data_IF_059542065796
#
_entry.id   IF_059542065796
#
_cell.length_a   1.000
_cell.length_b   1.000
_cell.length_c   1.000
_cell.angle_alpha   90.00
_cell.angle_beta   90.00
_cell.angle_gamma   90.00
#
_symmetry.space_group_name_H-M   'P 1'
#
loop_
_entity.id
_entity.type
_entity.pdbx_description
1 polymer ?
#
# COMPACT_ATOMS: atom_id res chain seq x y z
N UNK A 1 -9.80 18.00 84.21
CA UNK A 1 -10.93 17.71 83.58
C UNK A 1 -10.50 16.52 82.53
N UNK A 2 -11.54 15.09 82.88
CA UNK A 2 -11.51 14.05 82.28
C UNK A 2 -10.21 14.07 80.80
N UNK A 3 -9.71 12.94 81.03
CA UNK A 3 -9.99 11.73 81.78
C UNK A 3 -8.86 10.01 80.76
N UNK A 4 -9.69 9.05 81.66
CA UNK A 4 -9.70 7.16 80.88
C UNK A 4 -7.85 7.43 80.48
N UNK A 5 -7.23 6.51 81.39
CA UNK A 5 -7.70 4.79 82.03
C UNK A 5 -7.29 3.78 80.51
N UNK A 6 -6.18 3.07 81.27
CA UNK A 6 -6.06 1.28 80.91
C UNK A 6 -5.78 1.06 79.96
N UNK A 7 -5.31 -0.28 79.44
CA UNK A 7 -4.40 -1.51 80.70
C UNK A 7 -3.62 -2.17 79.74
N UNK A 8 -2.91 -3.31 79.62
CA UNK A 8 -3.05 -4.22 79.90
C UNK A 8 -0.83 -4.80 79.95
N UNK A 9 -0.79 -5.29 81.16
CA UNK A 9 -0.62 -6.37 81.81
C UNK A 9 0.53 -6.82 80.39
N UNK A 10 1.13 -8.01 80.90
CA UNK A 10 2.02 -8.67 81.61
C UNK A 10 3.07 -10.04 80.98
N UNK A 11 4.09 -10.21 82.14
CA UNK A 11 4.71 -11.29 81.87
C UNK A 11 6.15 -10.99 81.35
N UNK A 12 7.21 -10.66 82.54
CA UNK A 12 7.83 -11.24 82.99
C UNK A 12 8.84 -12.29 82.29
N UNK A 13 10.34 -12.34 82.77
CA UNK A 13 10.84 -13.24 82.85
C UNK A 13 11.32 -14.17 81.76
N UNK A 14 12.43 -14.48 81.29
CA UNK A 14 13.25 -15.64 81.48
C UNK A 14 14.30 -16.15 80.74
N UNK A 15 15.37 -16.03 81.29
CA UNK A 15 16.25 -17.12 80.49
C UNK A 15 17.75 -17.03 79.81
N UNK A 16 18.24 -16.06 80.26
CA UNK A 16 19.88 -16.26 79.71
C UNK A 16 19.88 -18.18 79.33
N UNK A 17 20.40 -17.73 77.61
CA UNK A 17 21.21 -19.16 77.60
C UNK A 17 22.54 -18.92 76.36
N UNK A 18 23.30 -19.49 76.57
CA UNK A 18 24.71 -19.47 75.39
C UNK A 18 24.85 -19.35 74.29
N UNK A 19 26.08 -18.49 73.73
CA UNK A 19 27.15 -17.84 72.20
C UNK A 19 27.46 -19.55 71.92
N UNK A 20 26.67 -20.57 71.13
CA UNK A 20 27.09 -21.53 70.46
C UNK A 20 26.54 -21.64 68.87
N UNK A 21 24.86 -20.90 68.91
CA UNK A 21 24.62 -21.27 67.26
C UNK A 21 24.65 -19.87 66.74
N UNK A 22 25.15 -18.51 66.73
CA UNK A 22 25.27 -17.73 65.94
C UNK A 22 25.60 -17.77 64.33
N UNK A 23 26.54 -18.51 63.72
CA UNK A 23 27.23 -18.74 62.38
C UNK A 23 26.27 -18.99 61.60
N UNK A 24 25.68 -20.12 61.48
CA UNK A 24 24.68 -21.31 60.81
C UNK A 24 23.16 -19.91 59.71
N UNK A 25 22.48 -19.21 61.23
CA UNK A 25 21.50 -18.62 60.53
C UNK A 25 21.74 -16.99 59.77
N UNK A 26 22.86 -16.41 60.02
CA UNK A 26 23.32 -15.03 59.61
C UNK A 26 23.51 -15.65 57.66
N UNK A 27 23.69 -16.87 57.27
CA UNK A 27 24.24 -17.11 56.11
C UNK A 27 23.31 -17.91 55.28
N UNK A 28 21.96 -17.91 55.88
CA UNK A 28 20.69 -18.65 54.93
C UNK A 28 19.80 -17.14 54.88
N UNK A 29 19.78 -16.40 55.66
CA UNK A 29 19.39 -15.09 55.57
C UNK A 29 19.73 -14.33 54.46
N UNK A 30 21.36 -13.50 54.46
CA UNK A 30 21.87 -13.34 53.62
C UNK A 30 21.75 -13.67 52.03
N UNK A 31 21.54 -15.01 51.66
CA UNK A 31 21.34 -15.43 50.62
C UNK A 31 19.80 -15.31 50.00
N UNK A 32 18.79 -15.32 51.28
CA UNK A 32 17.46 -15.13 51.06
C UNK A 32 17.45 -13.54 50.60
N UNK A 33 18.01 -12.67 51.08
CA UNK A 33 17.68 -11.14 50.44
C UNK A 33 18.47 -11.10 49.58
N UNK A 34 19.46 -11.53 49.15
CA UNK A 34 20.48 -11.40 47.77
C UNK A 34 19.61 -11.78 46.74
N UNK A 35 19.06 -12.99 47.00
CA UNK A 35 18.00 -13.71 45.86
C UNK A 35 17.10 -12.64 45.39
N UNK A 36 16.28 -12.24 46.45
CA UNK A 36 14.88 -11.53 46.20
C UNK A 36 14.84 -10.32 45.54
N UNK A 37 16.39 -9.26 45.76
CA UNK A 37 16.37 -8.24 45.21
C UNK A 37 17.31 -8.64 43.76
N UNK A 38 17.93 -9.36 43.44
CA UNK A 38 18.17 -10.00 42.34
C UNK A 38 17.20 -10.36 41.44
N UNK A 39 16.02 -10.66 40.99
CA UNK A 39 14.92 -11.28 40.45
C UNK A 39 14.43 -9.84 39.70
N UNK A 40 13.81 -8.79 40.18
CA UNK A 40 13.48 -7.63 40.06
C UNK A 40 14.53 -6.64 38.61
N UNK A 41 15.68 -7.23 38.68
CA UNK A 41 16.66 -6.31 38.18
C UNK A 41 16.83 -6.64 37.01
N UNK A 42 16.96 -8.05 37.23
CA UNK A 42 16.87 -9.69 36.14
C UNK A 42 15.92 -9.55 34.75
N UNK A 43 14.84 -8.75 35.29
CA UNK A 43 13.78 -8.82 34.68
C UNK A 43 13.37 -7.60 34.08
N UNK A 44 14.05 -6.35 34.40
CA UNK A 44 14.08 -4.99 33.84
C UNK A 44 15.31 -5.19 33.06
N UNK A 45 16.11 -5.73 32.80
CA UNK A 45 17.27 -5.80 32.34
C UNK A 45 16.78 -7.18 30.91
N UNK A 46 15.86 -7.67 30.74
CA UNK A 46 15.41 -9.11 30.36
C UNK A 46 14.67 -7.98 29.57
N UNK A 47 13.85 -7.10 30.21
CA UNK A 47 12.89 -6.23 29.75
C UNK A 47 13.19 -5.00 28.25
N UNK A 48 14.88 -4.61 28.96
CA UNK A 48 15.32 -3.44 27.84
C UNK A 48 15.95 -4.95 26.68
N UNK A 49 16.01 -6.21 26.91
CA UNK A 49 16.75 -6.95 25.72
C UNK A 49 15.07 -6.93 24.60
N UNK A 50 14.22 -7.04 25.04
CA UNK A 50 13.09 -7.41 24.16
C UNK A 50 12.67 -5.82 23.71
N UNK A 51 13.09 -4.42 24.21
CA UNK A 51 12.76 -3.33 23.64
C UNK A 51 13.55 -3.55 22.09
N UNK A 52 14.93 -3.97 21.72
CA UNK A 52 15.69 -4.21 21.30
C UNK A 52 15.52 -4.44 19.85
N UNK A 53 14.26 -5.50 19.48
CA UNK A 53 14.04 -6.03 18.39
C UNK A 53 13.17 -5.13 17.18
N UNK A 54 13.39 -4.36 17.62
CA UNK A 54 12.44 -3.02 16.78
C UNK A 54 13.36 -2.79 15.27
N UNK A 55 14.31 -2.89 14.93
CA UNK A 55 14.95 -1.75 14.18
C UNK A 55 15.81 -3.27 13.08
N UNK A 56 15.08 -4.01 12.68
CA UNK A 56 15.70 -4.99 11.33
C UNK A 56 15.23 -3.99 9.90
N UNK A 57 16.40 -3.74 9.08
CA UNK A 57 16.33 -2.79 8.03
C UNK A 57 16.14 -3.37 6.94
N UNK A 58 14.83 -3.58 6.80
CA UNK A 58 14.32 -4.86 5.86
C UNK A 58 14.62 -4.39 4.56
N UNK A 59 14.91 -2.91 4.26
CA UNK A 59 15.06 -2.48 2.95
C UNK A 59 16.56 -2.70 2.45
N UNK A 60 17.80 -3.63 3.26
CA UNK A 60 18.84 -3.94 2.58
C UNK A 60 18.71 -4.98 1.89
N UNK A 61 17.70 -5.75 1.57
CA UNK A 61 17.98 -7.22 0.62
C UNK A 61 16.80 -6.42 -0.41
N UNK A 62 16.56 -5.50 -0.40
CA UNK A 62 15.15 -5.25 -1.25
C UNK A 62 16.11 -3.79 -2.42
N UNK A 63 15.83 -4.53 -3.90
CA UNK A 63 15.79 -3.45 -5.35
C UNK A 63 14.79 -3.04 -5.56
N UNK A 64 14.31 -1.38 -5.34
CA UNK A 64 13.45 -0.92 -5.73
C UNK A 64 13.67 -0.20 -7.02
N UNK A 65 13.08 -0.41 -8.24
CA UNK A 65 13.72 0.54 -9.87
C UNK A 65 13.13 1.51 -9.86
N UNK A 66 13.64 2.29 -11.13
CA UNK A 66 13.03 3.38 -11.85
C UNK A 66 12.80 4.75 -10.28
N UNK A 67 13.48 4.66 -9.66
CA UNK A 67 13.69 6.17 -8.22
C UNK A 67 12.61 5.71 -7.47
N UNK A 68 12.31 4.61 -7.24
CA UNK A 68 11.24 3.99 -6.25
C UNK A 68 11.65 4.26 -4.70
N UNK A 69 11.34 4.23 -3.78
CA UNK A 69 12.06 4.32 -2.21
C UNK A 69 11.39 2.76 -1.55
N UNK A 70 12.41 2.42 -0.99
CA UNK A 70 11.72 1.40 -0.33
C UNK A 70 11.33 1.53 1.26
N UNK A 71 10.00 1.37 1.95
CA UNK A 71 9.84 1.91 3.22
C UNK A 71 9.11 0.50 3.81
N UNK A 72 9.55 -0.29 4.74
CA UNK A 72 9.38 -1.21 5.59
C UNK A 72 9.34 -2.32 4.90
N UNK A 73 10.23 -2.88 4.09
CA UNK A 73 10.53 -4.14 3.13
C UNK A 73 9.56 -3.68 2.01
N UNK A 74 9.02 -2.37 1.81
CA UNK A 74 7.90 -2.64 0.26
C UNK A 74 8.43 -1.28 -0.51
N UNK A 75 8.50 -1.46 -2.03
CA UNK A 75 9.08 -0.43 -3.05
C UNK A 75 7.58 0.36 -3.29
N UNK A 76 7.88 1.80 -2.66
CA UNK A 76 6.67 2.63 -3.06
C UNK A 76 7.08 3.24 -4.02
N UNK A 77 6.18 2.36 -5.54
CA UNK A 77 6.90 2.94 -6.74
C UNK A 77 6.38 4.33 -7.19
N UNK A 78 6.95 5.30 -7.76
CA UNK A 78 7.11 6.26 -8.14
C UNK A 78 5.76 5.93 -9.88
N UNK A 79 5.45 7.09 -10.37
CA UNK A 79 4.45 7.34 -11.38
C UNK A 79 4.63 6.74 -12.47
N UNK A 80 3.52 5.92 -12.94
CA UNK A 80 4.07 5.03 -14.28
C UNK A 80 4.23 3.69 -14.37
N UNK A 81 5.27 3.37 -12.74
CA UNK A 81 5.91 2.36 -12.46
C UNK A 81 4.54 1.50 -11.88
N UNK A 82 4.99 0.31 -11.77
CA UNK A 82 4.35 -0.85 -11.15
C UNK A 82 5.23 -2.59 -10.71
N UNK A 83 4.68 -3.40 -9.77
CA UNK A 83 4.93 -4.73 -9.74
C UNK A 83 5.58 -4.62 -8.12
N UNK A 84 6.07 -5.44 -7.78
CA UNK A 84 6.48 -6.27 -6.54
C UNK A 84 8.12 -4.96 -6.01
N UNK A 85 9.18 -4.76 -7.25
CA UNK A 85 10.19 -3.86 -7.51
C UNK A 85 9.91 -2.39 -7.94
N UNK A 86 8.69 -2.46 -8.52
CA UNK A 86 8.88 -1.04 -9.62
C UNK A 86 9.04 -1.48 -10.90
N UNK A 87 9.57 -2.21 -11.40
CA UNK A 87 10.21 -2.65 -12.71
C UNK A 87 9.67 -2.89 -13.80
N UNK A 88 8.09 -2.67 -13.63
CA UNK A 88 7.15 -2.84 -14.81
C UNK A 88 6.65 -1.67 -14.86
N UNK A 89 6.59 -1.09 -16.11
CA UNK A 89 5.73 0.28 -16.80
C UNK A 89 4.60 0.07 -16.52
N UNK A 90 3.44 0.85 -15.58
CA UNK A 90 2.02 0.44 -15.79
C UNK A 90 1.09 0.32 -17.04
N UNK A 91 1.93 0.84 -18.34
CA UNK A 91 1.16 1.07 -19.21
C UNK A 91 1.38 -0.23 -20.16
N UNK A 92 2.23 -0.70 -19.75
CA UNK A 92 2.40 -2.51 -20.93
C UNK A 92 1.37 -3.28 -20.88
N UNK A 93 0.42 -3.14 -19.58
CA UNK A 93 -0.62 -4.05 -19.64
C UNK A 93 -1.83 -3.68 -20.59
N UNK A 94 -1.77 -2.35 -20.91
CA UNK A 94 -2.91 -1.38 -21.88
C UNK A 94 -2.38 -1.85 -23.55
N UNK A 95 -1.31 -2.12 -23.83
CA UNK A 95 -0.71 -2.35 -25.28
C UNK A 95 -0.98 -3.62 -26.01
N UNK A 96 -1.11 -3.43 -27.09
CA UNK A 96 -1.64 -4.76 -28.19
C UNK A 96 -3.05 -4.27 -29.07
N UNK A 97 -3.23 -5.33 -30.02
CA UNK A 97 -4.20 -5.23 -30.55
C UNK A 97 -5.71 -5.70 -30.05
N UNK A 98 -6.80 -4.62 -29.79
CA UNK A 98 -8.17 -5.40 -28.94
C UNK A 98 -9.40 -5.21 -30.45
N UNK A 99 -9.74 -6.61 -30.08
CA UNK A 99 -10.85 -6.28 -30.66
C UNK A 99 -12.30 -5.44 -30.00
N UNK A 100 -13.23 -4.28 -30.63
CA UNK A 100 -14.04 -3.40 -30.03
C UNK A 100 -15.37 -3.74 -29.83
N UNK A 101 -16.24 -3.81 -29.29
CA UNK A 101 -17.63 -4.32 -29.23
C UNK A 101 -17.93 -2.68 -28.46
N UNK A 102 -18.50 -2.13 -29.68
CA UNK A 102 -19.12 -0.82 -29.15
C UNK A 102 -20.64 -0.34 -28.80
N UNK A 103 -20.63 0.25 -28.05
CA UNK A 103 -22.58 0.76 -27.58
C UNK A 103 -22.69 1.90 -27.08
N UNK A 104 -23.07 2.38 -28.75
CA UNK A 104 -23.13 4.09 -28.68
C UNK A 104 -24.86 4.35 -29.18
N UNK A 105 -24.98 5.58 -28.40
CA UNK A 105 -26.41 6.43 -28.84
C UNK A 105 -26.38 6.72 -30.46
N UNK A 106 -25.66 6.77 -31.42
CA UNK A 106 -25.72 6.90 -32.57
C UNK A 106 -25.67 6.08 -33.47
N UNK A 107 -24.41 5.77 -33.53
CA UNK A 107 -23.94 4.43 -34.08
C UNK A 107 -24.16 3.41 -34.14
N UNK A 108 -24.74 2.96 -33.05
CA UNK A 108 -25.52 1.28 -32.80
C UNK A 108 -24.02 0.95 -31.88
N UNK A 109 -24.03 -0.19 -31.85
CA UNK A 109 -23.34 -1.70 -32.10
C UNK A 109 -22.54 -1.71 -33.43
N UNK A 110 -21.10 -1.30 -33.17
CA UNK A 110 -20.15 -1.05 -34.04
C UNK A 110 -18.76 -2.10 -33.62
N UNK A 111 -18.59 -3.22 -34.78
CA UNK A 111 -17.26 -3.83 -34.06
C UNK A 111 -15.85 -3.50 -34.99
N UNK A 112 -14.98 -3.66 -34.83
CA UNK A 112 -13.38 -2.37 -35.71
C UNK A 112 -12.38 -3.42 -34.78
N UNK A 113 -10.96 -3.46 -34.91
CA UNK A 113 -9.92 -3.22 -34.17
C UNK A 113 -9.17 -2.50 -33.79
N UNK A 114 -8.52 -2.31 -33.03
CA UNK A 114 -7.92 -1.24 -32.27
C UNK A 114 -6.02 -1.37 -32.04
N UNK A 115 -5.29 -0.17 -32.03
CA UNK A 115 -3.88 -1.15 -31.56
C UNK A 115 -3.38 0.60 -30.43
N UNK A 116 -3.28 -0.42 -29.08
CA UNK A 116 -2.58 0.38 -28.40
C UNK A 116 -1.19 0.46 -28.36
N UNK A 117 -0.39 1.51 -28.29
CA UNK A 117 1.06 1.58 -28.46
C UNK A 117 1.36 2.19 -27.50
N UNK A 118 2.59 2.69 -27.15
CA UNK A 118 3.64 3.03 -26.12
C UNK A 118 3.82 4.81 -26.91
N UNK A 119 3.84 5.56 -26.02
CA UNK A 119 4.63 7.47 -26.49
C UNK A 119 6.20 7.47 -25.93
N UNK A 120 6.81 7.11 -26.82
CA UNK A 120 8.62 7.43 -26.10
C UNK A 120 8.72 7.79 -25.38
N UNK A 121 8.35 9.19 -25.30
CA UNK A 121 8.44 10.45 -24.65
C UNK A 121 7.57 10.16 -23.18
N UNK A 122 6.66 8.91 -22.59
CA UNK A 122 6.49 8.89 -21.59
C UNK A 122 6.04 7.81 -20.77
N UNK A 123 6.28 7.47 -19.99
CA UNK A 123 5.65 6.05 -19.12
C UNK A 123 4.49 5.96 -18.67
N UNK A 124 4.09 7.19 -18.71
CA UNK A 124 2.34 7.00 -18.52
C UNK A 124 1.28 7.20 -19.40
N UNK A 125 1.80 7.29 -20.94
CA UNK A 125 1.31 7.58 -22.11
C UNK A 125 1.09 6.64 -22.71
N UNK A 126 -0.04 6.33 -24.02
CA UNK A 126 -0.16 5.36 -24.98
C UNK A 126 -1.03 6.53 -26.42
N UNK A 127 -0.35 5.61 -27.31
CA UNK A 127 -1.32 6.19 -28.53
C UNK A 127 -2.43 4.84 -28.91
N UNK A 128 -3.76 5.34 -29.05
CA UNK A 128 -4.74 3.85 -30.15
C UNK A 128 -4.55 4.69 -31.75
N UNK A 129 -4.50 3.54 -31.74
CA UNK A 129 -4.38 3.52 -33.69
C UNK A 129 -6.38 3.09 -33.64
N UNK A 130 -6.59 3.85 -34.80
CA UNK A 130 -7.78 3.30 -35.52
C UNK A 130 -9.04 3.18 -34.77
N UNK A 131 -9.08 4.32 -34.09
CA UNK A 131 -10.09 4.32 -33.32
C UNK A 131 -11.24 4.85 -33.69
N UNK A 132 -12.59 4.44 -33.21
CA UNK A 132 -14.08 4.21 -33.93
C UNK A 132 -14.08 3.91 -35.52
N UNK A 133 -12.88 3.14 -35.98
CA UNK A 133 -12.70 2.83 -37.08
C UNK A 133 -12.59 3.88 -38.16
N UNK A 134 -12.55 5.21 -37.54
CA UNK A 134 -12.62 6.78 -38.40
C UNK A 134 -11.51 7.92 -38.24
N UNK A 135 -11.10 7.87 -36.95
CA UNK A 135 -10.30 8.92 -36.42
C UNK A 135 -8.93 8.20 -37.22
N UNK A 136 -8.13 9.16 -38.43
CA UNK A 136 -7.07 8.73 -39.04
C UNK A 136 -5.71 8.88 -38.54
N UNK A 137 -5.84 10.09 -37.58
CA UNK A 137 -4.17 10.08 -37.05
C UNK A 137 -5.04 9.08 -34.76
N UNK A 138 -3.80 8.65 -34.23
CA UNK A 138 -4.13 8.09 -33.04
C UNK A 138 -4.59 9.15 -32.29
N UNK A 139 -5.28 8.02 -31.25
CA UNK A 139 -5.87 8.93 -29.92
C UNK A 139 -4.91 9.25 -29.07
N UNK A 140 -4.31 9.82 -28.31
CA UNK A 140 -4.02 9.84 -26.99
C UNK A 140 -4.37 9.81 -26.20
N UNK A 141 -3.59 8.82 -24.93
CA UNK A 141 -4.11 8.24 -23.67
C UNK A 141 -3.57 8.40 -22.53
N UNK A 142 -3.84 8.70 -21.42
CA UNK A 142 -3.20 8.70 -20.04
C UNK A 142 -3.71 7.72 -19.17
N UNK A 143 -2.25 7.16 -18.77
CA UNK A 143 -2.52 5.64 -17.77
C UNK A 143 -2.41 6.13 -16.46
N UNK A 144 -3.24 4.98 -15.38
CA UNK A 144 -3.02 6.11 -13.77
C UNK A 144 -3.51 4.40 -13.22
N UNK A 145 -2.54 3.65 -12.42
CA UNK A 145 -3.03 2.43 -12.14
C UNK A 145 -3.37 1.38 -13.17
N UNK A 146 -5.22 1.52 -12.90
CA UNK A 146 -6.05 0.16 -14.04
C UNK A 146 -7.04 1.33 -14.77
N UNK A 147 -6.55 2.48 -14.97
CA UNK A 147 -7.35 3.47 -15.59
C UNK A 147 -6.64 3.98 -16.66
N UNK A 148 -7.52 4.46 -18.28
CA UNK A 148 -6.92 5.23 -19.24
C UNK A 148 -8.00 6.13 -19.58
N UNK A 149 -7.02 6.84 -19.43
CA UNK A 149 -8.06 8.48 -19.87
C UNK A 149 -7.43 8.51 -21.01
N UNK A 150 -8.85 9.36 -22.14
CA UNK A 150 -8.89 10.22 -23.54
C UNK A 150 -9.23 11.43 -22.69
N UNK A 151 -8.21 12.51 -22.48
CA UNK A 151 -8.59 13.92 -22.36
C UNK A 151 -8.91 14.20 -24.06
N UNK A 152 -9.91 15.36 -23.88
CA UNK A 152 -10.66 15.65 -25.00
C UNK A 152 -9.36 16.27 -25.84
N UNK A 153 -9.53 15.53 -26.82
CA UNK A 153 -8.62 16.01 -28.20
C UNK A 153 -9.43 16.10 -29.59
N UNK A 154 -8.95 16.50 -30.72
CA UNK A 154 -9.45 16.57 -31.77
C UNK A 154 -8.35 16.12 -32.35
N UNK A 155 -7.99 14.78 -32.84
CA UNK A 155 -6.64 14.14 -33.80
C UNK A 155 -6.31 14.25 -34.67
N UNK A 156 -7.53 14.50 -35.56
CA UNK A 156 -7.98 14.98 -36.92
C UNK A 156 -7.79 16.06 -37.46
N UNK A 157 -7.62 17.02 -36.53
CA UNK A 157 -8.23 18.61 -36.45
C UNK A 157 -9.36 19.32 -37.56
N UNK A 158 -10.62 18.16 -37.88
CA UNK A 158 -11.55 18.27 -38.89
C UNK A 158 -12.73 18.78 -37.77
N UNK A 159 -12.41 19.27 -36.86
CA UNK A 159 -13.54 19.95 -35.82
C UNK A 159 -14.36 18.65 -34.99
N UNK A 160 -14.03 17.01 -35.07
CA UNK A 160 -14.28 15.90 -34.05
C UNK A 160 -13.63 15.83 -33.37
N UNK A 161 -14.13 15.34 -31.94
CA UNK A 161 -13.94 15.68 -30.91
C UNK A 161 -14.16 14.22 -29.71
N UNK A 162 -12.84 14.05 -28.99
CA UNK A 162 -12.90 12.43 -28.31
C UNK A 162 -12.48 12.95 -27.33
N UNK A 163 -13.38 12.07 -26.08
CA UNK A 163 -12.68 12.07 -24.80
C UNK A 163 -13.58 10.60 -23.98
N UNK A 164 -12.71 10.39 -22.81
CA UNK A 164 -13.17 9.39 -22.44
C UNK A 164 -12.41 8.62 -21.22
N UNK A 165 -12.94 7.45 -20.83
CA UNK A 165 -12.65 6.98 -19.54
C UNK A 165 -12.45 5.25 -19.69
N UNK A 166 -11.56 4.81 -19.51
CA UNK A 166 -11.59 2.82 -19.50
C UNK A 166 -10.91 2.45 -17.94
N UNK A 167 -11.41 1.43 -17.99
CA UNK A 167 -10.82 -0.01 -17.05
C UNK A 167 -10.39 -0.91 -17.43
N UNK A 168 -9.62 -1.37 -17.32
CA UNK A 168 -8.69 -2.29 -17.42
C UNK A 168 -8.44 -3.49 -16.29
N UNK A 169 -9.45 -4.47 -16.47
CA UNK A 169 -9.93 -5.42 -15.78
C UNK A 169 -9.25 -6.66 -16.65
N UNK A 170 -9.46 -8.26 -15.75
CA UNK A 170 -9.47 -9.43 -16.33
C UNK A 170 -7.94 -10.07 -17.11
N UNK A 171 -7.18 -8.96 -17.26
CA UNK A 171 -5.85 -9.19 -17.81
C UNK A 171 -5.80 -9.16 -19.34
N UNK A 172 -7.23 -8.42 -19.67
CA UNK A 172 -7.67 -8.79 -21.09
C UNK A 172 -8.31 -7.59 -21.82
N UNK A 173 -9.09 -7.20 -21.17
CA UNK A 173 -10.64 -6.47 -21.30
C UNK A 173 -10.64 -4.84 -20.55
N UNK A 174 -10.84 -3.84 -21.61
CA UNK A 174 -10.64 -2.48 -21.17
C UNK A 174 -12.59 -2.35 -21.46
N UNK A 175 -13.17 -1.80 -20.20
CA UNK A 175 -14.14 -1.35 -20.10
C UNK A 175 -14.47 0.25 -20.66
N UNK A 176 -14.90 0.82 -21.28
CA UNK A 176 -14.94 2.40 -21.81
C UNK A 176 -16.23 2.93 -21.91
N UNK A 177 -16.25 4.17 -21.16
CA UNK A 177 -17.25 5.41 -21.34
C UNK A 177 -16.63 6.21 -22.05
N UNK A 178 -16.75 6.70 -23.32
CA UNK A 178 -16.38 7.38 -24.09
C UNK A 178 -17.23 8.79 -24.90
N UNK A 179 -17.13 9.54 -25.41
CA UNK A 179 -17.61 10.48 -26.12
C UNK A 179 -16.94 10.78 -27.44
N UNK A 180 -17.64 10.80 -28.01
CA UNK A 180 -17.48 11.58 -29.85
C UNK A 180 -18.14 12.57 -30.14
N UNK A 181 -17.66 13.76 -30.05
CA UNK A 181 -18.40 14.94 -30.69
C UNK A 181 -18.13 15.25 -31.74
N UNK A 182 -18.91 15.70 -32.91
CA UNK A 182 -19.30 15.79 -34.43
C UNK A 182 -18.67 16.81 -34.70
N UNK A 183 -17.78 17.64 -35.79
CA UNK A 183 -17.99 18.91 -36.26
C UNK A 183 -19.44 19.42 -35.63
N UNK A 184 -20.41 19.11 -36.10
CA UNK A 184 -21.70 19.81 -35.80
C UNK A 184 -22.25 19.90 -34.55
N UNK A 185 -21.47 19.44 -33.23
CA UNK A 185 -21.54 19.24 -31.96
C UNK A 185 -22.02 18.70 -31.36
N UNK A 186 -23.00 17.69 -31.89
CA UNK A 186 -23.59 16.61 -31.31
C UNK A 186 -23.05 15.23 -30.85
N UNK A 187 -22.86 14.95 -29.52
CA UNK A 187 -22.33 13.82 -28.94
C UNK A 187 -22.71 12.49 -29.12
N UNK A 188 -21.96 11.79 -29.89
CA UNK A 188 -22.35 10.06 -29.88
C UNK A 188 -21.53 9.29 -28.52
N UNK A 189 -22.61 9.40 -28.00
CA UNK A 189 -21.65 8.78 -26.68
C UNK A 189 -22.17 6.95 -26.46
N UNK A 190 -20.75 6.07 -26.19
CA UNK A 190 -20.12 5.29 -26.39
C UNK A 190 -20.37 4.85 -24.66
N UNK A 191 -21.23 3.88 -24.35
CA UNK A 191 -21.44 3.75 -22.43
C UNK A 191 -21.12 1.74 -22.31
N UNK A 192 -20.51 1.57 -21.68
CA UNK A 192 -19.99 -0.23 -21.71
C UNK A 192 -19.20 -0.74 -22.88
N UNK A 193 -18.65 -0.05 -23.23
CA UNK A 193 -17.94 -0.54 -24.92
C UNK A 193 -17.02 -1.39 -24.31
N UNK A 194 -16.48 -2.75 -24.87
CA UNK A 194 -15.74 -3.54 -24.29
C UNK A 194 -14.84 -3.50 -25.27
N UNK A 195 -13.52 -3.34 -25.33
CA UNK A 195 -12.29 -3.62 -26.07
C UNK A 195 -11.56 -4.91 -25.18
N UNK A 196 -11.30 -6.07 -25.98
CA UNK A 196 -10.71 -7.59 -25.32
C UNK A 196 -9.79 -8.12 -26.49
N UNK A 197 -8.50 -8.34 -26.15
CA UNK A 197 -7.33 -8.61 -26.70
C UNK A 197 -7.27 -10.18 -26.49
#
# INVERSE_FOLDING_TARGET
MKGKLNNYNELTTFFSMPNYHKKAMVSRFKVFFIKVTMVPFLVLLVCQILLIQSCADECKKIICYNGALCLDGLCGCTTGYEGEDCSLEVREKFMGTYNVTDNCTITGNAMYTVNISAVDTSVTMVKIANFNNDFSNPVNAIISGNYIEIPVQSPDANGRAVSGIGLFSGGSTITWNYTIVAATGIPNDCVDSVWKR
#
